data_IF_201258084450
#
_entry.id   IF_201258084450
#
_cell.length_a   1.000
_cell.length_b   1.000
_cell.length_c   1.000
_cell.angle_alpha   90.00
_cell.angle_beta   90.00
_cell.angle_gamma   90.00
#
_symmetry.space_group_name_H-M   'P 1'
#
loop_
_entity.id
_entity.type
_entity.pdbx_description
1 polymer ?
#
# COMPACT_ATOMS: atom_id res chain seq x y z
N UNK A 1 5.13 9.51 -7.78
CA UNK A 1 5.39 8.63 -7.07
C UNK A 1 6.81 8.43 -5.52
N UNK A 2 7.24 9.75 -5.79
CA UNK A 2 8.16 10.29 -5.01
C UNK A 2 7.57 10.28 -3.82
N UNK A 3 8.08 9.76 -3.00
CA UNK A 3 7.66 9.90 -1.64
C UNK A 3 8.74 8.94 -0.72
N UNK A 4 9.11 9.30 0.60
CA UNK A 4 9.89 9.12 1.75
C UNK A 4 8.70 7.98 2.61
N UNK A 5 9.69 6.82 2.42
CA UNK A 5 8.63 5.28 2.88
C UNK A 5 8.46 5.49 4.41
N UNK A 6 7.48 4.96 5.19
CA UNK A 6 7.01 5.17 6.63
C UNK A 6 8.22 4.84 7.59
N UNK A 7 9.47 4.20 7.85
CA UNK A 7 10.52 3.67 8.62
C UNK A 7 11.34 5.04 8.79
N UNK A 8 11.61 5.91 7.26
CA UNK A 8 12.18 6.65 7.16
C UNK A 8 11.67 7.80 7.43
N UNK A 9 10.27 7.86 7.46
CA UNK A 9 9.82 9.22 7.46
C UNK A 9 9.24 9.56 9.17
N UNK A 10 9.51 8.47 9.99
CA UNK A 10 9.42 8.43 11.21
C UNK A 10 10.60 8.72 11.93
N UNK A 11 11.70 8.65 11.44
CA UNK A 11 13.69 8.54 11.58
C UNK A 11 13.54 10.41 11.15
N UNK A 12 13.11 10.49 10.15
CA UNK A 12 13.66 12.24 9.66
C UNK A 12 12.54 12.77 9.19
N UNK A 13 11.54 13.48 10.52
CA UNK A 13 10.20 13.84 10.32
C UNK A 13 10.40 15.03 9.08
N UNK A 14 11.21 15.90 9.42
CA UNK A 14 11.54 17.49 8.57
C UNK A 14 11.73 16.55 6.77
N UNK A 15 12.73 15.85 6.94
CA UNK A 15 12.61 14.70 5.66
C UNK A 15 10.87 14.22 4.74
N UNK A 16 10.91 13.59 5.60
CA UNK A 16 9.40 13.20 5.56
C UNK A 16 8.24 14.22 4.95
N UNK A 17 8.59 14.89 5.74
CA UNK A 17 7.43 16.42 5.94
C UNK A 17 7.99 17.35 4.48
N UNK A 18 8.59 17.67 4.01
CA UNK A 18 9.33 18.35 3.29
C UNK A 18 8.80 17.38 1.54
N UNK A 19 9.27 16.00 1.59
CA UNK A 19 9.17 15.43 0.31
C UNK A 19 7.42 15.02 0.33
N UNK A 20 6.97 14.73 1.32
CA UNK A 20 5.42 13.74 1.37
C UNK A 20 4.39 14.82 1.02
N UNK A 21 5.00 16.02 2.30
CA UNK A 21 3.51 16.81 2.54
C UNK A 21 3.84 18.08 1.50
N UNK A 22 5.26 18.61 1.49
CA UNK A 22 5.23 20.32 0.78
C UNK A 22 5.14 19.99 -0.62
N UNK A 23 5.92 18.16 -0.96
CA UNK A 23 6.21 18.08 -2.44
C UNK A 23 4.98 17.78 -2.99
N UNK A 24 4.04 17.53 -2.48
CA UNK A 24 2.55 17.15 -2.60
C UNK A 24 1.57 18.50 -3.08
N UNK A 25 2.02 19.42 -2.19
CA UNK A 25 1.23 20.35 -1.92
C UNK A 25 2.15 21.40 -3.52
N UNK A 26 3.17 21.24 -3.50
CA UNK A 26 4.40 22.20 -4.20
C UNK A 26 4.27 21.75 -5.77
N UNK A 27 3.67 20.70 -5.79
CA UNK A 27 3.32 20.75 -7.43
C UNK A 27 1.58 20.13 -7.57
N UNK A 28 0.32 20.62 -6.82
CA UNK A 28 -0.82 21.13 -6.80
C UNK A 28 -0.71 22.67 -7.56
N UNK A 29 0.08 23.28 -6.31
CA UNK A 29 0.63 24.92 -6.67
C UNK A 29 0.96 25.26 -7.87
N UNK A 30 1.96 24.15 -8.96
CA UNK A 30 2.41 24.52 -9.90
C UNK A 30 1.12 24.33 -11.14
N UNK A 31 0.24 23.64 -10.44
CA UNK A 31 -0.46 23.00 -11.49
C UNK A 31 -1.83 24.55 -11.57
N UNK A 32 -2.14 24.50 -10.24
CA UNK A 32 -3.13 25.86 -10.00
C UNK A 32 -2.47 26.72 -10.65
N UNK A 33 -1.03 27.18 -10.64
CA UNK A 33 -1.13 28.28 -11.30
C UNK A 33 -0.30 28.19 -12.72
N UNK A 34 -1.01 27.70 -13.85
CA UNK A 34 -0.95 27.40 -14.98
C UNK A 34 -2.76 28.16 -15.19
N UNK A 35 -3.80 28.10 -14.43
CA UNK A 35 -4.58 28.81 -14.69
C UNK A 35 -5.70 28.34 -15.16
N UNK A 36 -7.07 28.73 -14.80
CA UNK A 36 -7.85 28.08 -15.29
C UNK A 36 -8.13 26.63 -16.27
N UNK A 37 -8.07 26.90 -17.04
CA UNK A 37 -8.05 26.56 -18.79
C UNK A 37 -6.98 24.83 -18.30
N UNK A 38 -6.23 24.79 -17.26
CA UNK A 38 -5.42 23.62 -17.07
C UNK A 38 -6.12 22.94 -16.00
N UNK A 39 -6.54 22.12 -16.01
CA UNK A 39 -7.38 21.23 -14.80
C UNK A 39 -7.16 19.38 -15.33
N UNK A 40 -5.72 19.32 -15.42
CA UNK A 40 -5.71 17.78 -15.30
C UNK A 40 -5.70 16.57 -14.59
N UNK A 41 -5.99 15.70 -15.27
CA UNK A 41 -5.82 14.19 -14.04
C UNK A 41 -5.06 14.02 -13.26
N UNK A 42 -4.90 14.20 -11.75
CA UNK A 42 -4.02 13.77 -10.76
C UNK A 42 -4.21 12.26 -10.03
N UNK A 43 -3.30 11.65 -10.29
CA UNK A 43 -3.82 10.34 -9.72
C UNK A 43 -2.62 10.19 -8.54
N UNK A 44 -3.13 10.33 -7.24
CA UNK A 44 -2.19 10.53 -5.83
C UNK A 44 -1.72 9.12 -4.87
N UNK A 45 -0.79 8.56 -5.23
CA UNK A 45 -0.64 6.81 -4.59
C UNK A 45 -0.47 7.49 -2.86
N UNK A 46 -1.81 7.28 -2.07
CA UNK A 46 -2.04 7.19 -0.96
C UNK A 46 -1.93 5.33 -0.52
N UNK A 47 -2.01 5.41 0.65
CA UNK A 47 -1.60 4.15 1.51
C UNK A 47 -2.61 3.94 2.62
N UNK A 48 -2.77 2.83 2.88
CA UNK A 48 -3.51 2.46 4.01
C UNK A 48 -3.27 2.66 5.35
N UNK A 49 -1.69 3.36 5.26
CA UNK A 49 -1.25 3.62 5.87
C UNK A 49 -1.59 4.91 6.97
N UNK A 50 -2.61 5.74 6.66
CA UNK A 50 -3.53 6.81 7.27
C UNK A 50 -4.61 6.14 7.50
N UNK A 51 -4.99 4.66 7.98
CA UNK A 51 -5.57 4.61 9.20
C UNK A 51 -4.73 3.75 10.56
N UNK A 52 -5.40 4.05 12.04
CA UNK A 52 -4.19 3.95 12.64
C UNK A 52 -5.52 3.25 13.40
N UNK A 53 -5.58 2.44 14.87
CA UNK A 53 -5.79 1.71 15.33
C UNK A 53 -6.55 2.85 16.85
N UNK A 54 -7.71 1.99 17.09
CA UNK A 54 -8.42 0.63 16.73
C UNK A 54 -9.14 1.08 15.66
N UNK A 55 -9.35 -0.63 15.52
CA UNK A 55 -10.04 -0.92 13.99
C UNK A 55 -11.14 -1.41 14.44
N UNK A 56 -12.46 -1.11 13.87
CA UNK A 56 -13.67 -2.81 13.30
C UNK A 56 -12.84 -3.84 12.67
N UNK A 57 -13.70 -5.13 12.67
CA UNK A 57 -13.31 -6.25 11.99
C UNK A 57 -12.65 -6.38 10.76
N UNK A 58 -13.64 -5.09 10.12
CA UNK A 58 -13.75 -4.95 8.37
C UNK A 58 -13.59 -3.17 8.26
N UNK A 59 -12.80 -2.90 7.84
CA UNK A 59 -12.72 -1.01 7.74
C UNK A 59 -13.47 -0.98 6.66
N UNK A 60 -14.78 0.05 6.71
CA UNK A 60 -15.32 0.18 5.65
C UNK A 60 -14.86 1.70 4.78
N UNK A 61 -14.88 1.47 3.83
CA UNK A 61 -14.87 2.52 2.30
C UNK A 61 -14.97 4.25 3.20
N UNK A 62 -16.02 4.28 4.43
CA UNK A 62 -16.18 5.58 4.58
C UNK A 62 -15.09 5.74 6.12
N UNK A 63 -14.93 4.56 6.48
CA UNK A 63 -13.70 5.29 7.85
C UNK A 63 -12.98 6.08 7.95
N UNK A 64 -12.94 6.97 8.59
CA UNK A 64 -11.99 8.22 9.12
C UNK A 64 -10.31 7.77 9.40
N UNK A 65 -9.80 8.91 9.00
CA UNK A 65 -8.10 8.42 9.16
C UNK A 65 -8.19 9.16 10.55
N UNK A 66 -7.12 7.91 11.18
CA UNK A 66 -6.81 8.52 12.49
C UNK A 66 -5.26 8.09 12.12
N UNK A 67 -4.24 8.60 11.65
CA UNK A 67 -2.89 7.60 11.05
C UNK A 67 -2.26 7.61 12.69
N UNK A 68 -1.06 6.90 12.90
CA UNK A 68 -0.15 6.52 13.72
C UNK A 68 1.25 7.15 13.84
N UNK A 69 1.29 7.52 12.16
CA UNK A 69 2.85 7.44 12.00
C UNK A 69 2.80 8.65 11.27
N UNK A 70 3.87 9.42 11.60
CA UNK A 70 4.48 10.71 10.29
C UNK A 70 3.90 10.09 8.95
N UNK A 71 4.03 9.39 8.39
CA UNK A 71 3.96 8.77 6.76
C UNK A 71 2.68 9.09 6.34
N UNK A 72 2.09 8.06 7.60
CA UNK A 72 0.23 8.34 7.45
C UNK A 72 -0.07 9.43 7.70
N UNK A 73 0.16 10.34 8.11
CA UNK A 73 -0.57 11.50 8.56
C UNK A 73 -0.11 12.67 7.18
N UNK A 74 0.96 12.54 6.79
CA UNK A 74 1.41 13.27 5.75
C UNK A 74 0.54 12.73 4.14
N UNK A 75 0.57 10.93 4.10
CA UNK A 75 0.08 10.93 3.25
C UNK A 75 -1.94 11.37 3.18
N UNK A 76 -2.77 11.41 4.64
CA UNK A 76 -3.73 11.62 4.61
C UNK A 76 -4.27 13.31 4.36
N UNK A 77 -2.56 14.53 5.26
CA UNK A 77 -2.72 15.37 4.84
C UNK A 77 -3.02 15.58 3.14
N UNK A 78 -1.87 15.35 2.62
CA UNK A 78 -2.32 15.13 1.26
C UNK A 78 -3.33 14.70 0.72
N UNK A 79 -4.15 13.75 0.89
CA UNK A 79 -5.65 13.38 0.33
C UNK A 79 -6.43 14.62 0.18
N UNK A 80 -6.27 15.25 2.09
CA UNK A 80 -7.34 16.34 1.95
C UNK A 80 -7.06 17.90 1.08
N UNK A 81 -5.61 17.97 1.03
CA UNK A 81 -5.30 18.96 -0.44
C UNK A 81 -5.71 18.52 -1.89
N UNK A 82 -5.74 17.31 -1.98
CA UNK A 82 -5.82 16.94 -3.56
C UNK A 82 -7.38 17.07 -3.82
N UNK A 83 -8.25 16.52 -2.37
CA UNK A 83 -9.60 16.62 -2.62
C UNK A 83 -9.94 18.36 -2.69
N UNK A 84 -9.62 19.25 -1.79
CA UNK A 84 -9.85 20.48 -2.24
C UNK A 84 -9.74 20.83 -3.49
N UNK A 85 -8.56 20.84 -3.99
CA UNK A 85 -7.77 21.13 -5.32
C UNK A 85 -9.24 20.53 -6.39
N UNK A 86 -9.64 19.66 -6.23
CA UNK A 86 -10.85 19.30 -7.09
C UNK A 86 -11.70 19.40 -6.90
N UNK A 87 -11.99 19.79 -5.92
CA UNK A 87 -13.83 20.08 -5.56
C UNK A 87 -13.52 21.74 -5.91
N UNK A 88 -12.97 22.42 -6.33
CA UNK A 88 -12.24 23.51 -6.81
C UNK A 88 -11.69 23.73 -8.08
N UNK A 89 -12.36 22.83 -9.03
CA UNK A 89 -11.65 22.28 -10.35
C UNK A 89 -10.37 22.80 -10.59
N UNK A 90 -9.21 22.86 -10.00
CA UNK A 90 -8.35 22.85 -9.73
C UNK A 90 -7.31 22.19 -11.02
N UNK A 91 -7.84 20.96 -10.12
CA UNK A 91 -7.22 19.55 -10.59
C UNK A 91 -8.32 18.34 -11.00
N UNK A 92 -8.23 17.53 -11.53
CA UNK A 92 -9.19 16.49 -12.04
C UNK A 92 -8.70 15.16 -11.14
N UNK A 93 -8.83 14.91 -9.62
CA UNK A 93 -8.09 14.39 -8.58
C UNK A 93 -8.28 13.13 -8.32
N UNK A 94 -7.92 11.93 -8.51
CA UNK A 94 -8.20 10.76 -7.73
C UNK A 94 -7.07 10.36 -6.59
N UNK A 95 -7.51 9.84 -5.78
CA UNK A 95 -6.65 9.31 -4.43
C UNK A 95 -6.98 7.93 -4.21
N UNK A 96 -5.75 7.47 -4.30
CA UNK A 96 -5.68 5.78 -4.19
C UNK A 96 -5.04 5.03 -2.93
N UNK A 97 -5.66 4.24 -1.95
CA UNK A 97 -4.84 4.16 -1.02
C UNK A 97 -4.26 2.75 -1.15
N UNK A 98 -3.23 2.54 -1.41
CA UNK A 98 -2.66 1.08 -1.86
C UNK A 98 -2.46 0.41 -0.84
N UNK A 99 -2.75 -1.27 -1.02
CA UNK A 99 -2.44 -2.20 0.23
C UNK A 99 -0.62 -2.13 0.16
N UNK A 100 -0.83 -3.06 1.33
CA UNK A 100 1.23 -3.12 1.57
C UNK A 100 1.21 -4.78 -0.03
N UNK A 101 1.96 -3.92 -0.77
CA UNK A 101 2.59 -4.64 -1.86
C UNK A 101 3.88 -5.90 -1.71
N UNK A 102 3.39 -6.68 -1.99
CA UNK A 102 3.91 -7.84 -2.19
C UNK A 102 3.76 -8.57 -2.88
N UNK A 103 4.64 -9.72 -3.55
CA UNK A 103 5.91 -9.48 -3.08
C UNK A 103 6.58 -8.49 -3.83
N UNK A 104 7.48 -7.74 -3.35
CA UNK A 104 8.14 -6.60 -4.26
C UNK A 104 9.69 -7.14 -4.45
N UNK A 105 10.07 -6.50 -5.58
CA UNK A 105 11.38 -7.37 -5.84
C UNK A 105 12.57 -6.12 -5.53
N UNK A 106 13.95 -6.87 -5.58
CA UNK A 106 15.10 -6.18 -5.42
C UNK A 106 15.31 -6.19 -3.74
N UNK A 107 16.36 -5.54 -3.79
CA UNK A 107 16.75 -5.66 -1.47
C UNK A 107 15.81 -4.96 -1.08
N UNK A 108 16.06 -5.73 0.11
CA UNK A 108 15.19 -5.16 1.17
C UNK A 108 15.04 -3.60 1.88
N UNK A 109 14.01 -2.89 2.03
CA UNK A 109 14.49 -1.29 2.76
C UNK A 109 13.98 -1.35 4.43
N UNK A 110 14.30 -0.36 4.28
CA UNK A 110 13.90 0.20 5.82
C UNK A 110 12.20 0.14 6.08
N UNK A 111 11.36 -0.34 5.31
CA UNK A 111 10.08 -0.05 5.44
C UNK A 111 9.89 -1.13 6.50
N UNK A 112 8.94 -1.76 7.68
CA UNK A 112 9.01 -2.24 8.85
C UNK A 112 7.82 -3.45 8.07
N UNK A 113 6.86 -3.12 6.97
CA UNK A 113 6.40 -4.63 6.20
C UNK A 113 7.40 -4.93 5.24
N UNK A 114 8.76 -4.77 5.35
CA UNK A 114 9.68 -5.59 4.19
C UNK A 114 9.42 -6.79 4.11
N UNK A 115 9.18 -7.42 5.47
CA UNK A 115 9.32 -8.75 6.06
C UNK A 115 8.09 -9.70 4.85
N UNK A 116 7.09 -9.03 5.12
CA UNK A 116 5.92 -9.78 3.69
C UNK A 116 6.48 -10.35 2.74
N UNK A 117 7.36 -9.41 2.24
CA UNK A 117 8.21 -10.18 0.84
C UNK A 117 9.39 -10.76 1.01
N UNK A 118 9.96 -10.24 2.15
CA UNK A 118 10.88 -11.00 2.01
C UNK A 118 11.12 -12.39 2.60
N UNK A 119 9.66 -13.06 3.38
CA UNK A 119 9.16 -14.74 3.84
C UNK A 119 9.14 -15.41 2.42
N UNK A 120 8.90 -14.65 1.18
CA UNK A 120 8.64 -15.45 0.41
C UNK A 120 9.56 -14.79 -1.11
N UNK A 121 9.73 -13.78 -1.38
CA UNK A 121 11.56 -13.53 -2.21
C UNK A 121 12.75 -14.41 -1.64
N UNK A 122 13.58 -14.39 -0.35
CA UNK A 122 14.25 -15.00 -0.33
C UNK A 122 14.18 -16.17 -0.30
N UNK A 123 13.47 -16.94 -0.02
CA UNK A 123 12.99 -18.26 0.18
C UNK A 123 13.05 -18.93 -1.77
N UNK A 124 12.24 -18.20 -2.34
CA UNK A 124 12.24 -18.59 -3.50
C UNK A 124 13.67 -18.44 -4.39
N UNK A 125 14.73 -17.82 -3.76
CA UNK A 125 16.00 -17.49 -4.49
C UNK A 125 17.21 -18.38 -3.29
N UNK A 126 16.46 -19.20 -2.63
CA UNK A 126 17.39 -20.37 -1.89
C UNK A 126 18.46 -19.29 -1.03
N UNK A 127 17.39 -18.59 -0.27
CA UNK A 127 18.03 -17.75 0.33
C UNK A 127 17.30 -17.55 1.82
N UNK A 128 17.81 -17.90 2.90
CA UNK A 128 17.58 -17.60 4.51
C UNK A 128 16.71 -16.64 4.75
N UNK A 129 15.20 -16.27 5.12
CA UNK A 129 14.48 -15.11 5.21
C UNK A 129 14.32 -15.48 6.91
N UNK A 130 14.63 -13.86 7.51
CA UNK A 130 13.99 -13.96 8.79
C UNK A 130 12.44 -13.28 8.95
N UNK A 131 12.13 -14.02 9.70
CA UNK A 131 10.26 -13.75 10.06
C UNK A 131 10.02 -13.32 11.37
N UNK A 132 9.99 -11.75 11.87
CA UNK A 132 10.03 -11.14 12.70
C UNK A 132 9.00 -11.36 13.75
N UNK A 133 7.42 -11.56 13.38
CA UNK A 133 6.26 -11.73 13.74
C UNK A 133 5.71 -13.29 13.89
N UNK A 134 4.75 -12.74 14.62
CA UNK A 134 3.96 -14.38 14.81
C UNK A 134 2.93 -14.44 13.53
N UNK A 135 2.67 -15.75 13.38
CA UNK A 135 2.41 -16.33 12.07
C UNK A 135 0.55 -15.91 11.82
N UNK A 136 -0.07 -15.41 13.26
CA UNK A 136 -1.42 -14.99 13.57
C UNK A 136 -1.45 -13.89 12.97
N UNK A 137 -0.34 -13.04 12.34
CA UNK A 137 -0.30 -11.41 12.24
C UNK A 137 -0.81 -11.65 10.51
N UNK A 138 -2.33 -10.86 10.41
CA UNK A 138 -2.85 -10.33 9.60
C UNK A 138 -2.46 -9.19 9.25
N UNK A 139 -2.34 -9.41 7.35
CA UNK A 139 -2.32 -7.99 6.70
C UNK A 139 -3.15 -8.04 5.62
N UNK A 140 -3.45 -6.67 4.72
CA UNK A 140 -3.60 -6.49 3.46
C UNK A 140 -2.65 -6.16 2.38
N UNK A 141 -2.95 -7.07 1.71
CA UNK A 141 -2.31 -7.12 0.43
C UNK A 141 -2.50 -7.37 -1.25
N UNK A 142 -1.52 -6.61 -1.70
CA UNK A 142 -1.90 -6.81 -2.94
C UNK A 142 -0.29 -6.46 -3.99
N UNK A 143 -0.04 -7.09 -5.40
CA UNK A 143 1.26 -7.44 -6.02
C UNK A 143 1.54 -5.85 -6.66
N UNK A 144 2.74 -5.88 -7.28
CA UNK A 144 3.10 -4.49 -7.96
C UNK A 144 2.68 -4.32 -9.35
N UNK A 145 1.86 -5.81 -9.72
CA UNK A 145 0.92 -5.79 -11.14
C UNK A 145 -0.05 -5.14 -10.84
N UNK A 146 -1.00 -5.57 -9.85
CA UNK A 146 -2.52 -4.46 -9.45
C UNK A 146 -1.62 -3.30 -8.93
N UNK A 147 -1.05 -2.94 -8.59
CA UNK A 147 -0.39 -1.54 -8.35
C UNK A 147 -0.19 -0.46 -9.40
N UNK A 148 0.14 -1.38 -10.19
CA UNK A 148 0.18 -0.78 -11.51
C UNK A 148 -0.63 -0.44 -12.40
N UNK A 149 -1.70 -1.68 -12.49
CA UNK A 149 -3.15 -1.61 -12.95
C UNK A 149 -4.09 -0.06 -12.37
N UNK A 150 -4.10 -0.82 -10.76
CA UNK A 150 -5.13 0.67 -10.28
C UNK A 150 -4.41 1.72 -10.31
N UNK A 151 -3.11 2.14 -10.96
CA UNK A 151 -2.47 3.42 -11.55
C UNK A 151 -3.32 4.02 -12.60
N UNK A 152 -3.20 2.71 -13.64
CA UNK A 152 -3.42 3.33 -15.37
C UNK A 152 -4.83 3.19 -15.09
N UNK A 153 -5.43 2.20 -14.36
CA UNK A 153 -7.43 2.79 -14.08
C UNK A 153 -7.93 3.79 -13.51
N UNK A 154 -6.99 4.16 -12.49
CA UNK A 154 -7.18 5.51 -11.82
C UNK A 154 -6.98 6.78 -13.01
N UNK A 155 -5.90 6.56 -13.65
CA UNK A 155 -5.56 8.07 -15.02
C UNK A 155 -6.98 7.42 -15.86
N UNK A 156 -7.55 6.84 -16.58
CA UNK A 156 -8.09 6.63 -17.32
C UNK A 156 -10.48 6.39 -16.82
N UNK A 157 -10.15 6.69 -15.10
CA UNK A 157 -11.97 6.68 -14.90
C UNK A 157 -12.00 7.75 -14.71
N UNK A 158 -13.56 7.84 -15.31
CA UNK A 158 -14.42 8.83 -15.23
C UNK A 158 -14.85 9.30 -14.10
N UNK A 159 -14.15 10.79 -13.41
CA UNK A 159 -13.65 10.80 -12.04
C UNK A 159 -15.23 11.28 -11.60
N UNK A 160 -16.46 11.66 -12.44
CA UNK A 160 -17.66 11.80 -12.10
C UNK A 160 -18.62 10.74 -11.51
N UNK A 161 -18.03 9.66 -11.45
CA UNK A 161 -18.63 8.84 -10.63
C UNK A 161 -17.82 8.57 -9.07
N UNK A 162 -17.26 9.69 -8.93
CA UNK A 162 -16.79 9.56 -7.73
C UNK A 162 -17.34 10.28 -6.37
N UNK A 163 -18.71 11.23 -7.14
CA UNK A 163 -19.47 12.08 -6.40
C UNK A 163 -18.44 12.82 -4.97
N UNK A 164 -17.31 13.62 -5.74
CA UNK A 164 -16.88 14.12 -4.97
C UNK A 164 -16.20 13.26 -3.63
N UNK A 165 -16.25 12.03 -3.41
CA UNK A 165 -15.51 11.21 -2.78
C UNK A 165 -14.10 10.67 -3.43
N UNK A 166 -13.18 11.35 -4.21
CA UNK A 166 -11.97 11.04 -4.70
C UNK A 166 -11.10 10.14 -4.52
N UNK A 167 -11.28 10.02 -2.85
CA UNK A 167 -10.68 8.62 -2.28
C UNK A 167 -10.98 7.30 -2.13
N UNK A 168 -10.16 6.41 -2.56
CA UNK A 168 -10.80 4.99 -2.52
C UNK A 168 -9.72 4.16 -2.03
N UNK A 169 -10.26 3.15 -1.19
CA UNK A 169 -9.21 1.57 -0.27
C UNK A 169 -9.11 0.76 -1.68
N UNK A 170 -8.33 0.59 -1.94
CA UNK A 170 -8.18 -0.23 -3.26
C UNK A 170 -7.80 -2.18 -2.96
N UNK A 171 -8.68 -2.71 -3.89
CA UNK A 171 -8.64 -4.27 -3.22
C UNK A 171 -7.36 -4.64 -2.89
N UNK A 172 -7.47 -5.56 -2.09
CA UNK A 172 -6.50 -6.52 -2.12
C UNK A 172 -7.07 -7.65 -1.37
N UNK A 173 -5.70 -8.75 -0.71
CA UNK A 173 -5.95 -9.71 0.02
C UNK A 173 -5.80 -9.88 1.66
N UNK A 174 -6.21 -10.00 2.27
CA UNK A 174 -6.45 -10.06 3.63
C UNK A 174 -6.00 -11.44 4.31
N UNK A 175 -4.77 -11.58 4.56
CA UNK A 175 -4.24 -13.01 4.74
C UNK A 175 -2.88 -13.48 6.17
N UNK A 176 -3.32 -13.99 6.81
CA UNK A 176 -2.29 -14.40 7.78
C UNK A 176 -0.59 -14.38 7.56
N UNK A 177 0.36 -14.31 8.32
CA UNK A 177 1.68 -15.03 7.59
C UNK A 177 1.72 -16.60 7.67
N UNK A 178 0.72 -17.14 8.26
CA UNK A 178 0.93 -18.69 8.53
C UNK A 178 -0.12 -18.96 7.12
N UNK A 179 -1.07 -18.33 6.63
CA UNK A 179 -1.61 -18.25 4.88
C UNK A 179 -0.34 -17.61 4.07
N UNK A 180 0.30 -17.15 4.13
CA UNK A 180 1.36 -16.81 3.24
C UNK A 180 2.79 -17.63 3.02
N UNK A 181 2.95 -18.61 4.25
CA UNK A 181 3.88 -19.70 4.33
C UNK A 181 3.08 -20.61 3.18
N UNK A 182 2.27 -20.77 3.89
CA UNK A 182 1.28 -22.06 3.51
C UNK A 182 1.25 -21.98 2.14
N UNK A 183 0.76 -20.82 1.62
CA UNK A 183 0.88 -20.54 0.02
C UNK A 183 2.21 -20.79 -0.75
N UNK A 184 3.28 -20.46 -0.11
CA UNK A 184 4.70 -20.74 -0.62
C UNK A 184 4.97 -22.14 -0.98
N UNK A 185 4.39 -23.05 0.57
CA UNK A 185 4.39 -24.45 0.23
C UNK A 185 3.93 -25.21 -0.63
N UNK A 186 2.87 -24.84 -1.19
CA UNK A 186 1.85 -25.38 -2.55
C UNK A 186 2.53 -24.74 -3.29
N UNK A 187 2.93 -23.91 -3.97
CA UNK A 187 3.68 -22.85 -4.54
C UNK A 187 4.93 -23.47 -5.15
N UNK A 188 5.74 -23.75 -4.25
CA UNK A 188 7.30 -23.76 -4.41
C UNK A 188 7.37 -25.13 -4.18
N UNK A 189 7.31 -25.92 -2.99
CA UNK A 189 7.40 -27.20 -2.16
C UNK A 189 8.02 -26.83 -0.38
N UNK A 190 7.78 -27.38 0.27
CA UNK A 190 7.89 -27.62 1.14
C UNK A 190 9.75 -27.14 1.80
N UNK A 191 10.53 -27.37 1.15
CA UNK A 191 12.06 -27.15 1.01
C UNK A 191 12.14 -25.76 0.94
N UNK A 192 11.51 -24.77 0.46
CA UNK A 192 11.60 -23.68 0.17
C UNK A 192 11.30 -22.69 1.63
N UNK A 193 10.37 -23.43 2.46
CA UNK A 193 9.56 -23.20 3.21
C UNK A 193 10.57 -23.33 4.67
N UNK A 194 11.17 -24.55 4.47
CA UNK A 194 12.34 -24.14 5.72
C UNK A 194 13.79 -23.50 5.55
N UNK A 195 13.66 -22.68 4.66
CA UNK A 195 14.03 -21.33 4.71
C UNK A 195 14.01 -20.25 5.86
N UNK A 196 12.62 -19.90 6.09
CA UNK A 196 12.16 -18.91 6.87
C UNK A 196 12.38 -19.69 8.62
N UNK A 197 12.99 -18.72 8.58
CA UNK A 197 13.23 -18.79 10.33
C UNK A 197 12.97 -17.85 11.26
N UNK A 198 12.02 -18.63 12.12
CA UNK A 198 11.25 -16.86 13.01
C UNK A 198 12.36 -17.03 14.17
N UNK A 199 12.63 -15.90 13.94
CA UNK A 199 12.87 -14.87 15.00
C UNK A 199 12.41 -13.70 15.17
N UNK A 200 11.48 -14.06 16.18
CA UNK A 200 10.89 -12.56 16.82
C UNK A 200 11.33 -11.45 17.15
N UNK A 201 10.91 -9.85 16.83
CA UNK A 201 11.25 -8.77 17.19
C UNK A 201 10.35 -8.08 17.47
N UNK A 202 10.72 -7.64 19.01
CA UNK A 202 9.97 -6.99 19.76
C UNK A 202 8.98 -5.41 19.60
N UNK A 203 10.43 -5.12 18.71
CA UNK A 203 9.58 -3.50 18.05
C UNK A 203 9.14 -3.25 17.07
N UNK A 204 9.12 -4.92 16.00
CA UNK A 204 8.51 -4.77 14.69
C UNK A 204 6.98 -5.61 15.01
N UNK A 205 7.17 -5.73 16.09
CA UNK A 205 5.64 -6.82 16.75
C UNK A 205 4.67 -5.59 17.18
N UNK A 206 5.71 -4.40 18.08
CA UNK A 206 4.84 -3.45 18.06
C UNK A 206 4.16 -2.83 17.29
N UNK A 207 4.84 -2.15 16.09
CA UNK A 207 4.57 -1.07 14.99
C UNK A 207 3.74 -2.04 14.54
N UNK A 208 3.79 -3.14 13.66
CA UNK A 208 2.61 -4.02 13.57
C UNK A 208 1.33 -4.50 13.76
N UNK A 209 1.68 -4.54 15.31
CA UNK A 209 0.39 -4.91 16.10
C UNK A 209 -0.89 -3.63 15.85
N UNK A 210 -0.22 -2.30 15.55
CA UNK A 210 -1.37 -1.28 15.21
C UNK A 210 -1.73 -1.11 13.56
N UNK A 211 -1.48 -1.86 13.09
CA UNK A 211 -2.06 -1.85 11.20
C UNK A 211 -2.98 -2.65 11.34
N UNK A 212 -3.60 -1.84 9.90
CA UNK A 212 -5.07 -2.12 9.32
C UNK A 212 -5.25 -3.53 9.12
N UNK A 213 -5.90 -4.49 9.51
CA UNK A 213 -5.67 -5.87 8.80
C UNK A 213 -6.96 -6.10 7.81
N UNK A 214 -8.07 -5.87 7.48
CA UNK A 214 -8.90 -5.83 6.40
C UNK A 214 -9.63 -4.97 6.20
N UNK A 215 -10.05 -5.00 4.94
CA UNK A 215 -11.32 -3.33 4.16
C UNK A 215 -12.15 -3.98 3.43
N UNK A 216 -13.40 -3.46 3.42
CA UNK A 216 -14.56 -3.24 2.54
C UNK A 216 -13.60 -2.50 1.14
N UNK A 217 -13.51 -2.84 0.10
CA UNK A 217 -13.62 -2.33 -0.62
C UNK A 217 -14.35 -2.33 -1.65
N UNK A 218 -15.74 -2.06 -1.12
CA UNK A 218 -16.61 -2.34 -2.67
C UNK A 218 -16.97 -0.99 -3.38
N UNK A 219 -16.48 0.10 -2.91
CA UNK A 219 -16.78 1.44 -3.82
C UNK A 219 -15.72 0.87 -5.29
N UNK A 220 -14.44 0.75 -4.68
CA UNK A 220 -13.60 0.59 -6.01
C UNK A 220 -13.84 -0.64 -6.88
N UNK A 221 -14.38 -1.63 -6.08
CA UNK A 221 -14.42 -3.39 -6.80
C UNK A 221 -15.61 -2.59 -8.30
N UNK A 222 -16.47 -1.86 -7.52
CA UNK A 222 -17.73 -1.17 -8.56
C UNK A 222 -17.39 -0.35 -9.53
N UNK A 223 -16.40 0.60 -9.21
CA UNK A 223 -15.64 1.27 -10.25
C UNK A 223 -14.76 0.28 -10.75
N UNK A 224 -14.13 -0.60 -10.97
CA UNK A 224 -13.38 -2.21 -11.70
C UNK A 224 -12.11 -1.95 -10.78
N UNK A 225 -11.61 -1.67 -10.12
CA UNK A 225 -10.32 -1.84 -9.93
C UNK A 225 -10.08 -3.61 -9.34
N UNK A 226 -9.49 -3.91 -9.13
CA UNK A 226 -8.88 -5.46 -9.30
C UNK A 226 -7.97 -6.01 -8.57
N UNK A 227 -8.09 -7.05 -7.96
CA UNK A 227 -6.66 -7.47 -7.21
C UNK A 227 -6.79 -8.69 -7.48
N UNK A 228 -5.54 -9.33 -6.59
CA UNK A 228 -5.68 -10.90 -6.59
C UNK A 228 -6.47 -11.48 -5.78
N UNK A 229 -7.16 -12.64 -5.83
CA UNK A 229 -8.10 -13.10 -4.99
C UNK A 229 -7.42 -14.49 -3.90
N UNK A 230 -6.22 -14.88 -4.55
CA UNK A 230 -5.36 -15.69 -3.43
C UNK A 230 -4.23 -15.50 -3.23
N UNK A 231 -2.93 -15.80 -2.35
CA UNK A 231 -2.18 -15.66 -1.99
C UNK A 231 -1.20 -16.53 -3.35
N UNK A 232 -1.77 -17.35 -3.51
CA UNK A 232 -0.57 -18.05 -4.23
C UNK A 232 -0.40 -17.51 -5.94
N UNK A 233 -1.44 -16.77 -6.39
CA UNK A 233 -1.40 -15.69 -7.51
C UNK A 233 -0.47 -14.67 -7.35
N UNK A 234 -0.20 -14.39 -5.72
CA UNK A 234 0.27 -12.97 -5.60
C UNK A 234 2.20 -13.55 -5.21
N UNK A 235 2.02 -15.05 -5.18
CA UNK A 235 3.85 -15.68 -5.21
C UNK A 235 3.48 -16.42 -6.96
N UNK A 236 2.85 -16.48 -7.60
CA UNK A 236 2.98 -16.82 -9.27
C UNK A 236 3.11 -15.75 -9.94
N UNK A 237 2.64 -14.09 -9.66
CA UNK A 237 2.99 -13.21 -10.24
C UNK A 237 4.21 -12.80 -10.00
N UNK A 238 4.65 -13.01 -8.74
CA UNK A 238 6.50 -12.38 -8.70
C UNK A 238 7.38 -13.33 -9.16
N UNK A 239 6.96 -15.06 -9.26
CA UNK A 239 7.76 -15.70 -10.26
C UNK A 239 7.57 -15.70 -11.60
N UNK A 240 6.72 -15.21 -12.27
CA UNK A 240 6.95 -14.73 -13.54
C UNK A 240 7.45 -13.15 -14.08
N UNK A 241 7.13 -12.31 -13.33
CA UNK A 241 7.55 -11.03 -13.51
C UNK A 241 8.64 -11.05 -12.58
N UNK A 242 9.29 -11.49 -11.44
CA UNK A 242 10.71 -10.89 -11.26
C UNK A 242 11.45 -12.05 -10.87
N UNK A 243 11.40 -13.31 -11.05
CA UNK A 243 12.39 -14.50 -10.61
C UNK A 243 13.31 -14.89 -11.44
N UNK A 244 12.36 -15.04 -12.44
CA UNK A 244 13.31 -15.74 -13.62
C UNK A 244 14.22 -14.25 -14.88
N UNK A 245 14.53 -13.20 -14.09
CA UNK A 245 15.32 -11.87 -14.96
C UNK A 245 16.80 -12.23 -13.57
#
# INVERSE_FOLDING_TARGET
>A
LAAIVSGQAEQEFDLGWNINTRGSWGLFEAIRSQGDSYCPRVVFTSSIAVFGSPFPDLIPDDFFTTPLTSYGAQKAISELLLADYSRKGMVDGISIRLPTICVRPGKPNLAASGFFSGIIREPLNGQEAILPVDTDVRHWHATPRSAAGFLIHAAELDTSKLNNRITLNMPGLSVTVQEQIEALGRVAGNDVVKLIKHQPDPVIKKIVSGWARNFSTKRSLDLGFKAETTFDEIIQIYIEDDLKK
#
